data_IF_581066138735
#
_entry.id   IF_581066138735
#
_cell.length_a   1.000
_cell.length_b   1.000
_cell.length_c   1.000
_cell.angle_alpha   90.00
_cell.angle_beta   90.00
_cell.angle_gamma   90.00
#
_symmetry.space_group_name_H-M   'P 1'
#
loop_
_entity.id
_entity.type
_entity.pdbx_description
1 polymer ?
#
# COMPACT_ATOMS: atom_id res chain seq x y z
N UNK A 1 52.15 23.58 51.16
CA UNK A 1 52.42 23.09 49.79
C UNK A 1 50.77 22.43 49.34
N UNK A 2 50.06 22.51 48.19
CA UNK A 2 48.68 22.28 47.78
C UNK A 2 47.40 23.04 48.51
N UNK A 3 46.83 24.04 47.87
CA UNK A 3 47.04 24.36 46.53
C UNK A 3 46.12 23.21 45.45
N UNK A 4 44.73 23.33 45.42
CA UNK A 4 44.26 23.06 43.53
C UNK A 4 44.39 21.25 43.47
N UNK A 5 43.54 20.90 43.87
CA UNK A 5 42.56 20.08 42.65
C UNK A 5 41.74 18.83 43.00
N UNK A 6 40.64 19.81 43.77
CA UNK A 6 39.22 19.19 43.65
C UNK A 6 37.96 20.20 43.31
N UNK A 7 38.01 21.06 42.96
CA UNK A 7 36.96 21.76 42.01
C UNK A 7 36.86 21.65 40.53
N UNK A 8 38.09 20.67 39.79
CA UNK A 8 37.77 20.00 38.13
C UNK A 8 37.11 19.17 38.03
N UNK A 9 36.72 18.13 38.71
CA UNK A 9 36.28 17.21 38.69
C UNK A 9 34.81 17.12 38.62
N UNK A 10 34.02 18.29 38.83
CA UNK A 10 32.09 18.41 38.18
C UNK A 10 31.65 18.72 37.19
N UNK A 11 32.60 19.30 35.80
CA UNK A 11 32.38 20.10 34.77
C UNK A 11 32.39 19.07 33.73
N UNK A 12 33.23 18.37 33.32
CA UNK A 12 33.20 17.72 32.43
C UNK A 12 32.49 16.65 31.83
N UNK A 13 31.33 15.71 32.45
CA UNK A 13 30.77 15.14 32.28
C UNK A 13 29.14 15.56 31.70
N UNK A 14 28.84 16.44 31.60
CA UNK A 14 27.60 17.18 31.29
C UNK A 14 27.76 18.11 29.88
N UNK A 15 28.53 17.66 29.00
CA UNK A 15 28.44 18.11 27.63
C UNK A 15 28.57 16.74 26.41
N UNK A 16 28.03 15.87 26.75
CA UNK A 16 27.83 15.05 25.52
C UNK A 16 26.55 13.89 26.05
N UNK A 17 25.71 14.27 26.00
CA UNK A 17 24.45 14.08 26.18
C UNK A 17 23.59 14.52 25.14
N UNK A 18 24.82 14.72 24.05
CA UNK A 18 23.39 15.05 22.79
C UNK A 18 22.27 13.70 23.02
N UNK A 19 20.97 14.78 22.68
CA UNK A 19 19.78 13.43 22.49
C UNK A 19 20.20 13.00 21.62
N UNK A 20 20.46 11.69 21.33
CA UNK A 20 20.39 10.46 19.91
C UNK A 20 18.84 10.21 20.31
N UNK A 21 17.50 11.92 19.65
CA UNK A 21 16.45 11.19 19.44
C UNK A 21 16.74 10.25 18.10
N UNK A 22 16.34 9.05 18.57
CA UNK A 22 16.50 7.92 17.27
C UNK A 22 14.63 8.31 16.53
N UNK A 23 15.34 8.98 15.67
CA UNK A 23 14.10 9.13 14.47
C UNK A 23 12.99 8.07 14.62
N UNK A 24 11.68 8.30 15.37
CA UNK A 24 10.66 7.25 15.42
C UNK A 24 10.61 6.68 14.01
N UNK A 25 10.17 5.52 13.81
CA UNK A 25 9.57 4.91 12.48
C UNK A 25 8.90 5.62 12.06
N UNK A 26 8.70 5.86 10.69
CA UNK A 26 7.65 6.40 9.65
C UNK A 26 6.50 5.83 9.90
N UNK A 27 6.57 4.35 10.35
CA UNK A 27 5.07 3.36 10.35
C UNK A 27 4.17 3.74 11.47
N UNK A 28 5.00 4.53 12.67
CA UNK A 28 4.32 4.99 13.84
C UNK A 28 2.98 6.00 13.39
N UNK A 29 3.03 6.50 12.50
CA UNK A 29 2.66 7.75 11.59
C UNK A 29 1.64 7.58 10.67
N UNK A 30 1.33 6.09 9.82
CA UNK A 30 0.84 6.28 8.43
C UNK A 30 -0.41 5.44 9.44
N UNK A 31 -1.47 6.26 8.80
CA UNK A 31 -2.91 5.94 9.18
C UNK A 31 -3.75 5.20 8.67
N UNK A 32 -4.68 4.97 8.76
CA UNK A 32 -5.25 3.94 7.86
C UNK A 32 -5.75 4.24 6.55
N UNK A 33 -6.10 5.52 5.96
CA UNK A 33 -6.28 6.42 4.97
C UNK A 33 -4.76 6.20 4.08
N UNK A 34 -3.82 6.71 4.54
CA UNK A 34 -2.85 6.29 3.95
C UNK A 34 -2.50 4.88 3.41
N UNK A 35 -2.87 3.91 4.27
CA UNK A 35 -2.53 2.50 3.65
C UNK A 35 -3.71 2.08 2.55
N UNK A 36 -5.01 2.65 2.52
CA UNK A 36 -5.99 2.52 1.53
C UNK A 36 -5.59 3.50 0.54
N UNK A 37 -4.78 4.64 0.41
CA UNK A 37 -4.45 5.25 -1.10
C UNK A 37 -3.20 4.70 -1.08
N UNK A 38 -2.04 3.96 -0.61
CA UNK A 38 -1.20 2.84 -1.14
C UNK A 38 -1.52 2.09 -2.00
N UNK A 39 -2.80 1.12 -1.56
CA UNK A 39 -3.29 0.37 -2.40
C UNK A 39 -4.05 0.51 -3.42
N UNK A 40 -4.99 1.56 -3.43
CA UNK A 40 -5.72 2.39 -4.45
C UNK A 40 -4.64 2.72 -5.82
N UNK A 41 -3.35 3.31 -5.36
CA UNK A 41 -2.24 3.70 -6.55
C UNK A 41 -1.75 2.29 -7.32
N UNK A 42 -1.79 1.16 -6.15
CA UNK A 42 -1.27 -0.25 -6.69
C UNK A 42 -2.16 -0.74 -7.72
N UNK A 43 -3.42 -0.61 -7.12
CA UNK A 43 -4.66 -0.61 -8.54
C UNK A 43 -4.56 -0.18 -9.50
N UNK A 44 -4.49 1.45 -9.49
CA UNK A 44 -4.41 1.92 -9.71
C UNK A 44 -3.44 1.55 -11.47
N UNK A 45 -2.33 1.40 -10.73
CA UNK A 45 -1.46 0.96 -11.91
C UNK A 45 -1.61 0.12 -12.78
N UNK A 46 -2.11 -0.98 -11.86
CA UNK A 46 -2.16 -2.39 -12.70
C UNK A 46 -2.99 -2.87 -13.38
N UNK A 47 -4.16 -1.80 -13.36
CA UNK A 47 -5.36 -1.47 -14.47
C UNK A 47 -4.81 -0.83 -15.49
N UNK A 48 -3.99 0.15 -15.25
CA UNK A 48 -3.28 1.59 -16.26
C UNK A 48 -4.60 2.86 -16.08
N UNK A 49 -5.41 2.99 -15.32
CA UNK A 49 -6.00 4.00 -14.78
C UNK A 49 -5.57 4.56 -14.04
N UNK A 50 -6.51 5.71 -14.19
CA UNK A 50 -6.47 6.98 -12.94
C UNK A 50 -7.60 7.22 -11.84
N UNK A 51 -7.26 7.87 -10.90
CA UNK A 51 -8.23 7.91 -9.77
C UNK A 51 -9.79 7.86 -10.40
N UNK A 52 -9.78 9.31 -11.21
CA UNK A 52 -11.10 9.53 -11.29
C UNK A 52 -11.96 8.08 -12.21
N UNK A 53 -11.15 7.10 -13.03
CA UNK A 53 -11.70 6.57 -13.36
C UNK A 53 -13.09 5.58 -12.81
N UNK A 54 -12.14 4.93 -11.12
CA UNK A 54 -13.45 4.32 -10.41
C UNK A 54 -14.04 5.89 -9.32
N UNK A 55 -13.63 6.92 -8.97
CA UNK A 55 -13.69 7.58 -7.75
C UNK A 55 -14.32 9.07 -8.86
N UNK A 56 -15.84 9.85 -7.72
CA UNK A 56 -15.85 10.78 -7.65
C UNK A 56 -14.46 11.49 -6.93
N UNK A 57 -13.62 12.68 -7.49
CA UNK A 57 -12.85 13.37 -6.62
C UNK A 57 -13.52 14.21 -5.35
N UNK A 58 -14.72 15.26 -5.73
CA UNK A 58 -15.32 15.56 -4.16
C UNK A 58 -15.94 14.22 -3.58
N UNK A 59 -15.73 13.33 -3.43
CA UNK A 59 -16.05 11.68 -2.74
C UNK A 59 -15.87 10.46 -3.05
N UNK A 60 -14.78 10.67 -2.82
CA UNK A 60 -14.34 9.09 -2.96
C UNK A 60 -14.93 8.01 -2.50
N UNK A 61 -15.55 8.23 -1.92
CA UNK A 61 -16.60 7.46 -1.05
C UNK A 61 -17.84 7.12 -1.94
N UNK A 62 -17.86 8.02 -2.35
CA UNK A 62 -19.30 7.73 -3.49
C UNK A 62 -19.16 6.27 -4.38
N UNK A 63 -20.27 5.78 -4.52
CA UNK A 63 -20.35 4.53 -5.54
C UNK A 63 -21.27 4.90 -6.87
N UNK A 64 -21.23 5.98 -7.05
CA UNK A 64 -22.16 6.50 -8.12
C UNK A 64 -21.08 6.08 -9.50
N UNK A 65 -20.23 5.53 -9.55
CA UNK A 65 -19.19 5.08 -11.09
C UNK A 65 -19.49 3.89 -10.83
N UNK A 66 -19.46 3.27 -12.31
CA UNK A 66 -19.84 1.81 -12.08
C UNK A 66 -18.38 0.89 -12.21
N UNK A 67 -17.75 1.56 -12.35
CA UNK A 67 -16.17 1.13 -12.46
C UNK A 67 -15.90 0.69 -10.82
N UNK A 68 -16.19 1.56 -10.16
CA UNK A 68 -16.29 1.47 -8.67
C UNK A 68 -16.90 0.46 -7.98
N UNK A 69 -17.74 0.46 -8.06
CA UNK A 69 -18.61 -0.77 -7.99
C UNK A 69 -18.19 -2.42 -8.79
N UNK A 70 -18.03 -2.66 -10.02
CA UNK A 70 -17.16 -3.87 -10.60
C UNK A 70 -15.65 -3.81 -9.75
N UNK A 71 -15.10 -2.35 -9.55
CA UNK A 71 -13.96 -2.68 -8.98
C UNK A 71 -13.85 -3.19 -7.34
N UNK A 72 -14.91 -2.81 -6.71
CA UNK A 72 -15.18 -3.43 -5.45
C UNK A 72 -15.41 -4.55 -5.07
N UNK A 73 -16.46 -5.19 -6.20
CA UNK A 73 -16.33 -6.83 -6.63
C UNK A 73 -15.02 -7.78 -7.32
N UNK A 74 -14.22 -6.92 -7.66
CA UNK A 74 -12.94 -7.43 -8.35
C UNK A 74 -11.58 -7.33 -7.21
N UNK A 75 -12.21 -7.37 -5.89
CA UNK A 75 -11.16 -7.12 -4.86
C UNK A 75 -11.72 -7.97 -4.05
N UNK A 76 -12.84 -8.59 -3.99
CA UNK A 76 -13.34 -9.78 -3.33
C UNK A 76 -12.40 -10.98 -4.03
N UNK A 77 -12.82 -10.82 -5.46
CA UNK A 77 -12.43 -12.05 -6.14
C UNK A 77 -10.71 -11.84 -6.05
N UNK A 78 -10.34 -11.49 -6.03
CA UNK A 78 -8.72 -11.03 -5.61
C UNK A 78 -8.31 -11.72 -4.66
N UNK A 79 -9.37 -11.59 -3.16
CA UNK A 79 -9.23 -11.98 -1.63
C UNK A 79 -8.92 -13.66 -2.08
N UNK A 80 -10.30 -13.71 -2.78
CA UNK A 80 -10.60 -15.18 -2.84
C UNK A 80 -10.24 -16.09 -3.40
N UNK A 81 -9.11 -15.42 -4.88
CA UNK A 81 -8.25 -16.36 -5.61
C UNK A 81 -7.08 -16.04 -4.50
N UNK A 82 -6.20 -15.33 -3.64
CA UNK A 82 -5.60 -15.35 -2.60
C UNK A 82 -5.88 -16.49 -1.52
N UNK A 83 -6.93 -16.74 -1.07
CA UNK A 83 -7.11 -17.56 -0.31
C UNK A 83 -7.28 -19.15 -0.50
N UNK A 84 -7.44 -18.75 -1.97
CA UNK A 84 -7.30 -20.35 -2.50
C UNK A 84 -5.89 -20.85 -3.28
N UNK A 85 -5.06 -19.72 -2.55
CA UNK A 85 -3.47 -20.64 -3.07
C UNK A 85 -2.92 -19.53 -3.87
N UNK A 86 -3.44 -18.69 -4.04
CA UNK A 86 -2.69 -17.49 -5.28
C UNK A 86 -1.83 -16.43 -4.02
N UNK A 87 -1.67 -16.79 -3.00
CA UNK A 87 -1.27 -15.64 -1.97
C UNK A 87 0.20 -15.23 -2.04
N UNK A 88 1.17 -16.05 -2.63
CA UNK A 88 2.11 -15.80 -3.45
C UNK A 88 3.37 -16.18 -2.32
N UNK A 89 2.63 -17.06 -1.32
CA UNK A 89 3.81 -18.45 0.23
C UNK A 89 4.05 -19.08 -0.71
N UNK A 90 4.02 -19.99 -1.79
CA UNK A 90 4.08 -21.01 -2.75
C UNK A 90 3.46 -21.02 -3.68
N UNK A 91 3.34 -20.10 -4.49
CA UNK A 91 3.12 -19.83 -6.09
C UNK A 91 2.89 -18.42 -6.55
N UNK A 92 1.95 -18.19 -7.35
CA UNK A 92 2.40 -16.66 -7.88
C UNK A 92 0.82 -15.89 -7.05
N UNK A 93 1.32 -14.68 -6.90
CA UNK A 93 0.50 -13.74 -5.95
C UNK A 93 -1.05 -13.36 -7.33
N UNK A 94 -2.43 -13.52 -6.97
CA UNK A 94 -3.36 -12.96 -7.55
C UNK A 94 -3.16 -11.31 -7.25
N UNK A 95 -3.08 -10.38 -7.99
CA UNK A 95 -3.38 -9.23 -8.65
C UNK A 95 -4.43 -8.56 -9.69
N UNK A 96 -4.75 -7.49 -9.62
CA UNK A 96 -5.22 -7.41 -11.16
C UNK A 96 -4.36 -7.08 -11.90
N UNK A 97 -3.08 -7.18 -11.60
CA UNK A 97 -2.51 -6.90 -12.88
C UNK A 97 -2.13 -8.76 -13.67
N UNK A 98 -2.23 -9.44 -13.05
CA UNK A 98 -2.67 -10.88 -13.58
C UNK A 98 -3.34 -11.29 -15.08
N UNK A 99 -4.19 -10.54 -14.83
CA UNK A 99 -5.62 -10.50 -15.65
C UNK A 99 -5.78 -9.35 -16.66
N UNK A 100 -5.74 -8.09 -15.84
CA UNK A 100 -5.69 -6.54 -16.65
C UNK A 100 -4.49 -6.59 -17.52
N UNK A 101 -3.19 -6.71 -16.96
CA UNK A 101 -2.09 -6.27 -17.25
C UNK A 101 -2.10 -4.58 -17.98
N UNK A 102 -2.30 -3.80 -17.19
CA UNK A 102 -2.22 -2.24 -17.37
C UNK A 102 -3.55 -2.06 -17.93
N UNK A 103 -4.27 -2.55 -18.38
CA UNK A 103 -5.73 -2.26 -19.26
C UNK A 103 -6.67 -2.26 -18.32
N UNK A 104 -7.74 -1.17 -18.50
CA UNK A 104 -8.93 -0.89 -17.57
C UNK A 104 -9.45 -2.65 -17.58
N UNK A 105 -10.04 -2.62 -19.57
CA UNK A 105 -10.58 -4.02 -19.45
C UNK A 105 -9.94 -5.20 -20.45
N UNK A 106 -9.54 -6.72 -19.84
CA UNK A 106 -8.10 -7.33 -20.36
C UNK A 106 -8.68 -7.65 -22.23
N UNK A 107 -7.72 -8.12 -23.08
CA UNK A 107 -7.80 -8.19 -23.99
C UNK A 107 -8.46 -9.65 -24.65
N UNK A 108 -7.90 -10.34 -23.59
CA UNK A 108 -8.28 -11.89 -23.80
C UNK A 108 -9.52 -12.21 -23.79
N UNK A 109 -10.05 -12.91 -25.12
CA UNK A 109 -11.34 -13.33 -25.25
C UNK A 109 -11.42 -15.17 -25.30
N UNK A 110 -12.10 -15.64 -24.06
CA UNK A 110 -12.67 -16.86 -24.12
C UNK A 110 -12.56 -17.40 -25.25
N UNK A 111 -12.42 -18.24 -26.44
CA UNK A 111 -12.69 -18.68 -27.80
C UNK A 111 -13.63 -19.64 -27.60
N UNK A 112 -14.70 -19.09 -28.59
CA UNK A 112 -15.73 -19.76 -28.25
C UNK A 112 -15.62 -21.30 -28.61
N UNK A 113 -16.00 -22.23 -27.11
CA UNK A 113 -15.97 -23.53 -27.00
C UNK A 113 -17.23 -24.03 -27.88
N UNK A 114 -16.95 -25.12 -28.88
CA UNK A 114 -17.94 -26.08 -29.41
C UNK A 114 -19.06 -26.31 -29.38
N UNK A 115 -19.15 -26.08 -27.52
CA UNK A 115 -20.43 -26.78 -26.91
C UNK A 115 -20.97 -25.37 -26.41
N UNK A 116 -20.83 -24.30 -26.51
CA UNK A 116 -21.62 -22.59 -26.45
C UNK A 116 -22.20 -22.15 -27.78
N UNK A 117 -22.78 -23.14 -28.61
CA UNK A 117 -23.71 -22.44 -29.92
C UNK A 117 -24.78 -23.44 -29.99
#
# INVERSE_FOLDING_TARGET
MQRNLKALSLCLALSFIGSLTEAEPVSKFVTKEEKIREEMVVISRELGVTCTECHNVQNFASSEKKTFRVGKDHMKLTQMLKDNGFDGKKGPMATCYMCHRGKLSPDYKEPLSAKAQ
#
